data_IF_586487012444
#
_entry.id   IF_586487012444
#
_cell.length_a   1.000
_cell.length_b   1.000
_cell.length_c   1.000
_cell.angle_alpha   90.00
_cell.angle_beta   90.00
_cell.angle_gamma   90.00
#
_symmetry.space_group_name_H-M   'P 1'
#
loop_
_entity.id
_entity.type
_entity.pdbx_description
1 polymer ?
#
# COMPACT_ATOMS: atom_id res chain seq x y z
N UNK A 1 54.02 5.27 -9.05
CA UNK A 1 53.15 6.76 -8.83
C UNK A 1 51.90 6.91 -9.61
N UNK A 2 50.90 5.86 -8.50
CA UNK A 2 49.81 5.38 -9.62
C UNK A 2 48.39 6.53 -8.84
N UNK A 3 48.07 7.57 -9.41
CA UNK A 3 46.84 8.21 -9.54
C UNK A 3 45.72 7.57 -9.12
N UNK A 4 45.20 7.84 -7.99
CA UNK A 4 43.82 7.57 -7.41
C UNK A 4 42.72 8.34 -7.96
N UNK A 5 41.58 8.38 -9.02
CA UNK A 5 40.95 8.95 -9.45
C UNK A 5 39.49 8.91 -8.24
N UNK A 6 39.14 10.39 -7.73
CA UNK A 6 38.30 10.91 -6.99
C UNK A 6 37.02 9.60 -7.69
N UNK A 7 36.07 9.63 -6.64
CA UNK A 7 34.74 8.48 -6.75
C UNK A 7 33.77 9.67 -6.77
N UNK A 8 32.98 9.61 -7.81
CA UNK A 8 31.83 10.44 -8.19
C UNK A 8 30.94 10.74 -6.77
N UNK A 9 30.57 11.82 -6.03
CA UNK A 9 29.19 11.87 -5.61
C UNK A 9 28.44 11.19 -5.40
N UNK A 10 27.62 10.63 -4.46
CA UNK A 10 26.34 10.03 -4.40
C UNK A 10 25.38 11.02 -4.55
N UNK A 11 24.39 10.60 -5.24
CA UNK A 11 23.27 11.23 -6.28
C UNK A 11 22.83 11.91 -4.70
N UNK A 12 22.73 13.57 -5.02
CA UNK A 12 21.54 14.25 -4.52
C UNK A 12 20.40 13.80 -4.26
N UNK A 13 19.99 14.27 -3.56
CA UNK A 13 18.43 13.69 -2.91
C UNK A 13 17.79 14.75 -3.44
N UNK A 14 17.53 14.64 -4.85
CA UNK A 14 16.41 15.29 -5.34
C UNK A 14 15.37 15.53 -4.49
N UNK A 15 14.16 16.31 -4.06
CA UNK A 15 13.37 16.98 -3.28
C UNK A 15 12.32 16.05 -3.94
N UNK A 16 12.41 14.79 -3.08
CA UNK A 16 10.47 13.87 -4.43
C UNK A 16 9.79 14.57 -4.09
N UNK A 17 9.10 15.03 -5.10
CA UNK A 17 7.66 15.12 -4.71
C UNK A 17 6.83 14.63 -3.66
N UNK A 18 6.01 15.43 -3.27
CA UNK A 18 4.48 14.72 -2.88
C UNK A 18 3.57 14.40 -3.53
N UNK A 19 3.01 13.31 -3.39
CA UNK A 19 1.88 12.82 -4.11
C UNK A 19 0.63 12.84 -3.20
N UNK A 20 0.67 12.51 -2.01
CA UNK A 20 -0.51 12.86 -0.70
C UNK A 20 0.05 13.83 0.38
N UNK A 21 -1.11 14.63 0.19
CA UNK A 21 -0.73 15.50 1.46
C UNK A 21 -1.89 16.05 2.18
N UNK A 22 -2.14 15.26 3.98
CA UNK A 22 -2.63 15.93 4.44
C UNK A 22 -2.61 16.82 5.18
N UNK A 23 -3.75 17.76 5.42
CA UNK A 23 -3.11 18.93 6.46
C UNK A 23 -4.08 19.29 7.21
N UNK A 24 -4.12 19.18 8.32
CA UNK A 24 -5.11 18.52 10.07
C UNK A 24 -6.74 18.12 9.43
N UNK A 25 -6.22 17.04 8.46
CA UNK A 25 -7.94 16.40 7.88
C UNK A 25 -8.59 15.84 9.34
N UNK A 26 -10.04 16.13 9.35
CA UNK A 26 -10.93 15.08 10.05
C UNK A 26 -12.31 14.53 9.61
N UNK A 27 -12.87 14.03 9.97
CA UNK A 27 -13.86 13.40 9.47
C UNK A 27 -14.95 12.95 10.49
N UNK A 28 -16.20 13.67 9.93
CA UNK A 28 -17.50 13.10 11.21
C UNK A 28 -18.49 12.70 10.12
N UNK A 29 -18.96 11.73 10.47
CA UNK A 29 -20.29 11.23 9.74
C UNK A 29 -21.52 12.09 10.03
N UNK A 30 -22.29 11.67 9.50
CA UNK A 30 -23.50 12.31 9.40
C UNK A 30 -24.64 12.01 10.99
N UNK A 31 -23.85 10.90 10.98
CA UNK A 31 -24.08 10.44 12.68
C UNK A 31 -23.79 11.03 13.70
N UNK A 32 -22.81 12.27 13.65
CA UNK A 32 -22.22 12.72 14.87
C UNK A 32 -21.00 11.85 15.24
N UNK A 33 -20.66 10.71 14.83
CA UNK A 33 -19.26 9.69 14.67
C UNK A 33 -18.15 10.73 14.14
N UNK A 34 -17.19 10.54 14.82
CA UNK A 34 -16.09 11.32 14.52
C UNK A 34 -14.93 10.48 14.24
N UNK A 35 -14.40 9.83 13.15
CA UNK A 35 -14.04 8.73 12.78
C UNK A 35 -12.16 9.23 12.71
N UNK A 36 -12.31 10.48 12.54
CA UNK A 36 -10.58 11.21 11.85
C UNK A 36 -10.55 11.91 13.05
N UNK A 37 -9.40 13.00 13.38
CA UNK A 37 -9.22 14.13 14.09
C UNK A 37 -7.36 14.41 14.07
N UNK A 38 -7.32 15.63 13.21
CA UNK A 38 -5.99 16.36 13.22
C UNK A 38 -5.21 15.89 12.75
N UNK A 39 -5.29 14.97 11.48
CA UNK A 39 -4.11 14.06 10.49
C UNK A 39 -3.46 15.06 9.78
N UNK A 40 -2.21 15.01 10.29
CA UNK A 40 -1.37 15.74 9.21
C UNK A 40 -0.44 14.01 8.51
N UNK A 41 -0.59 13.85 7.21
CA UNK A 41 0.03 13.03 6.68
C UNK A 41 0.71 13.24 5.20
N UNK A 42 2.24 12.37 4.96
CA UNK A 42 2.58 13.04 3.54
C UNK A 42 2.71 11.61 2.57
N UNK A 43 2.71 11.60 1.55
CA UNK A 43 3.43 10.22 0.92
C UNK A 43 4.07 10.36 -0.03
N UNK A 44 5.34 10.92 -0.17
CA UNK A 44 6.54 11.71 -1.46
C UNK A 44 5.60 10.09 -2.81
N UNK A 45 6.57 10.25 -3.44
CA UNK A 45 7.17 9.53 -5.00
C UNK A 45 8.38 8.42 -4.26
N UNK A 46 7.70 6.94 -4.57
CA UNK A 46 9.01 6.27 -4.18
C UNK A 46 9.02 5.95 -2.59
N UNK A 47 8.28 6.30 -1.88
CA UNK A 47 7.97 6.14 -0.42
C UNK A 47 6.92 5.09 -0.15
N UNK A 48 6.98 4.35 0.67
CA UNK A 48 6.03 3.53 1.36
C UNK A 48 5.66 3.06 2.11
N UNK A 49 4.43 4.14 2.71
CA UNK A 49 3.94 4.60 4.05
C UNK A 49 2.94 3.42 4.57
N UNK A 50 3.57 2.82 5.79
CA UNK A 50 2.66 1.72 6.46
C UNK A 50 1.69 2.56 7.67
N UNK A 51 0.50 2.57 7.37
CA UNK A 51 -0.09 3.20 9.11
C UNK A 51 -0.64 1.93 9.73
N UNK A 52 -0.63 1.50 11.07
CA UNK A 52 -1.25 1.07 11.64
C UNK A 52 -1.88 1.46 12.95
N UNK A 53 -3.03 0.91 13.26
CA UNK A 53 -3.61 0.95 14.40
C UNK A 53 -4.85 -0.04 14.94
N UNK A 54 -5.63 0.34 15.61
CA UNK A 54 -6.79 -0.53 16.38
C UNK A 54 -7.72 -0.37 15.38
N UNK A 55 -9.07 -1.92 15.23
CA UNK A 55 -9.68 -1.54 14.20
C UNK A 55 -11.09 -0.59 14.58
N UNK A 56 -11.61 -0.61 13.70
CA UNK A 56 -12.39 0.95 13.74
C UNK A 56 -11.33 2.34 13.99
N UNK A 57 -10.43 2.42 14.29
CA UNK A 57 -9.65 3.94 14.19
C UNK A 57 -9.82 4.75 13.26
N UNK A 58 -10.55 4.33 12.00
CA UNK A 58 -10.36 5.43 10.94
C UNK A 58 -9.44 5.14 9.60
N UNK A 59 -8.80 3.96 9.87
CA UNK A 59 -7.74 3.56 8.67
C UNK A 59 -8.40 3.60 7.56
N UNK A 60 -9.52 2.25 7.23
CA UNK A 60 -9.75 2.94 5.79
C UNK A 60 -10.93 3.94 5.64
N UNK A 61 -11.01 4.71 6.77
CA UNK A 61 -11.60 6.44 5.80
C UNK A 61 -10.51 7.32 5.59
N UNK A 62 -9.55 7.25 6.16
CA UNK A 62 -8.26 7.83 5.92
C UNK A 62 -7.85 7.11 4.36
N UNK A 63 -7.52 6.01 3.64
CA UNK A 63 -7.42 5.70 2.18
C UNK A 63 -8.91 6.23 1.52
N UNK A 64 -10.37 6.26 1.98
CA UNK A 64 -11.07 6.61 0.97
C UNK A 64 -11.31 8.28 1.08
N UNK A 65 -10.77 9.10 1.60
CA UNK A 65 -10.57 10.47 1.48
C UNK A 65 -9.48 10.33 0.88
N UNK A 66 -8.34 9.61 0.72
CA UNK A 66 -7.13 9.71 -0.07
C UNK A 66 -7.40 9.07 -1.74
N UNK A 67 -8.38 8.27 -2.00
CA UNK A 67 -9.05 7.90 -3.16
C UNK A 67 -9.94 8.66 -3.72
N UNK A 68 -10.01 10.07 -2.70
CA UNK A 68 -11.22 10.62 -2.84
C UNK A 68 -13.28 10.09 -2.92
N UNK A 69 -13.06 9.06 -2.45
CA UNK A 69 -14.76 8.11 -2.53
C UNK A 69 -14.90 8.97 -1.19
N UNK A 70 -14.54 9.48 -0.28
CA UNK A 70 -15.19 10.62 0.73
C UNK A 70 -14.45 11.94 0.89
N UNK A 71 -14.41 12.77 1.45
CA UNK A 71 -14.55 14.01 1.45
C UNK A 71 -14.33 14.47 2.62
N UNK A 72 -12.75 15.03 3.01
CA UNK A 72 -12.64 15.33 4.64
C UNK A 72 -13.98 16.59 4.74
N UNK A 73 -14.20 16.34 6.55
CA UNK A 73 -14.95 17.37 6.92
C UNK A 73 -13.95 18.71 7.25
N UNK A 74 -12.82 18.40 7.37
CA UNK A 74 -12.23 19.66 8.05
C UNK A 74 -10.61 19.20 7.12
N UNK A 75 -10.35 20.43 7.14
CA UNK A 75 -7.94 20.23 7.04
C UNK A 75 -8.74 20.32 5.25
N UNK A 76 -7.45 19.82 4.73
CA UNK A 76 -7.18 19.94 3.27
C UNK A 76 -6.61 18.08 2.75
N UNK A 77 -7.18 17.85 2.16
CA UNK A 77 -6.26 16.72 1.33
C UNK A 77 -6.34 16.19 0.19
N UNK A 78 -4.74 17.16 -0.26
CA UNK A 78 -4.30 17.39 -1.48
C UNK A 78 -3.76 15.48 -2.50
N UNK A 79 -4.07 15.39 -3.59
CA UNK A 79 -3.23 14.29 -3.92
C UNK A 79 -2.85 14.67 -5.92
N UNK A 80 -1.98 14.72 -6.02
CA UNK A 80 -0.62 14.95 -6.88
C UNK A 80 -0.48 14.13 -8.17
N UNK A 81 -1.66 13.03 -8.39
CA UNK A 81 -1.75 12.20 -9.28
C UNK A 81 -3.20 11.75 -9.71
N UNK A 82 -3.64 11.38 -10.75
CA UNK A 82 -4.94 10.95 -11.18
C UNK A 82 -4.48 9.33 -11.17
N UNK A 83 -3.49 8.93 -11.56
CA UNK A 83 -3.08 7.59 -11.33
C UNK A 83 -3.01 7.05 -10.18
N UNK A 84 -4.35 6.18 -9.13
CA UNK A 84 -4.41 5.56 -8.43
C UNK A 84 -4.69 4.60 -8.37
N UNK A 85 -4.16 3.61 -8.11
CA UNK A 85 -4.69 2.22 -7.58
C UNK A 85 -5.09 1.68 -6.44
N UNK A 86 -6.31 1.54 -6.09
CA UNK A 86 -6.84 0.63 -5.02
C UNK A 86 -6.98 -0.83 -4.77
N UNK A 87 -6.25 -1.44 -3.51
CA UNK A 87 -6.14 -2.76 -3.06
C UNK A 87 -7.23 -2.82 -1.90
N UNK A 88 -8.32 -3.29 -2.09
CA UNK A 88 -9.47 -3.64 -1.27
C UNK A 88 -9.22 -4.62 -0.45
N UNK A 89 -9.62 -5.05 0.98
CA UNK A 89 -9.29 -6.21 1.95
C UNK A 89 -10.27 -7.28 1.23
N UNK A 90 -11.03 -7.42 0.75
CA UNK A 90 -11.63 -7.79 -0.34
C UNK A 90 -11.21 -8.27 -1.73
N UNK A 91 -10.48 -9.01 -2.52
CA UNK A 91 -10.34 -8.62 -3.70
C UNK A 91 -11.27 -8.00 -4.96
N UNK A 92 -12.73 -8.29 -4.34
CA UNK A 92 -13.83 -7.66 -5.55
C UNK A 92 -13.49 -8.18 -6.77
N UNK A 93 -13.06 -9.25 -6.87
CA UNK A 93 -13.39 -10.09 -8.60
C UNK A 93 -15.28 -10.42 -8.72
N UNK A 94 -15.22 -10.06 -10.10
CA UNK A 94 -16.40 -10.37 -10.63
C UNK A 94 -16.40 -11.89 -10.61
N UNK A 95 -17.52 -12.54 -10.11
CA UNK A 95 -17.52 -14.24 -10.58
C UNK A 95 -17.45 -14.72 -11.46
N UNK A 96 -18.34 -14.02 -12.30
CA UNK A 96 -18.70 -14.80 -14.31
C UNK A 96 -17.62 -14.19 -15.00
N UNK A 97 -16.56 -13.46 -14.30
CA UNK A 97 -15.33 -13.00 -15.19
C UNK A 97 -14.46 -13.96 -14.60
N UNK A 98 -13.48 -14.20 -15.72
CA UNK A 98 -11.76 -14.72 -15.90
C UNK A 98 -10.79 -14.27 -15.13
N UNK A 99 -9.41 -14.75 -14.94
CA UNK A 99 -8.68 -13.75 -14.06
C UNK A 99 -8.28 -12.74 -15.41
N UNK A 100 -8.21 -13.04 -16.66
CA UNK A 100 -7.35 -12.41 -17.59
C UNK A 100 -9.08 -10.75 -17.53
N UNK A 101 -10.28 -11.22 -17.54
CA UNK A 101 -11.38 -10.20 -17.63
C UNK A 101 -11.21 -9.40 -16.65
N UNK A 102 -11.07 -9.97 -15.17
CA UNK A 102 -10.91 -8.95 -14.16
C UNK A 102 -9.74 -8.33 -13.87
N UNK A 103 -8.37 -8.31 -14.75
CA UNK A 103 -7.70 -7.50 -14.89
C UNK A 103 -7.97 -6.64 -15.89
N UNK A 104 -8.11 -6.98 -16.97
CA UNK A 104 -8.85 -5.97 -18.03
C UNK A 104 -9.77 -4.97 -17.22
N UNK A 105 -10.87 -5.42 -16.11
CA UNK A 105 -11.50 -4.32 -16.16
C UNK A 105 -11.53 -3.08 -16.25
N UNK A 106 -10.60 -2.46 -15.12
CA UNK A 106 -10.20 -0.87 -14.93
C UNK A 106 -9.71 -0.81 -16.41
N UNK A 107 -8.82 -1.23 -17.16
CA UNK A 107 -8.77 -0.56 -18.28
C UNK A 107 -9.85 -0.64 -19.76
N UNK A 108 -10.71 -1.38 -19.20
CA UNK A 108 -11.99 -1.34 -19.90
C UNK A 108 -12.68 0.01 -20.00
N UNK A 109 -12.67 0.21 -18.16
CA UNK A 109 -13.57 1.60 -18.10
C UNK A 109 -13.36 2.63 -18.51
N UNK A 110 -11.61 2.58 -18.15
CA UNK A 110 -10.79 4.07 -19.25
C UNK A 110 -10.97 3.98 -20.13
N UNK A 111 -12.04 3.30 -20.91
CA UNK A 111 -11.64 3.18 -22.58
C UNK A 111 -10.69 2.51 -23.16
N UNK A 112 -9.39 2.09 -22.92
CA UNK A 112 -8.28 1.18 -23.13
C UNK A 112 -9.03 0.69 -24.31
N UNK A 113 -7.98 0.48 -25.91
CA UNK A 113 -8.48 -0.23 -26.49
C UNK A 113 -8.36 -1.84 -26.52
N UNK A 114 -8.91 -2.30 -27.19
CA UNK A 114 -9.26 -4.21 -26.54
C UNK A 114 -7.52 -5.07 -26.48
N UNK A 115 -6.61 -4.49 -27.63
CA UNK A 115 -5.81 -5.12 -28.09
C UNK A 115 -4.48 -4.97 -27.11
N UNK A 116 -4.55 -3.29 -26.59
CA UNK A 116 -3.62 -2.95 -25.33
C UNK A 116 -4.04 -3.72 -24.16
N UNK A 117 -5.12 -2.87 -23.93
CA UNK A 117 -5.52 -3.14 -22.61
C UNK A 117 -4.66 -5.02 -22.43
N UNK A 118 -5.47 -6.30 -23.05
CA UNK A 118 -5.06 -7.21 -23.22
C UNK A 118 -3.76 -7.78 -23.23
N UNK A 119 -2.69 -6.98 -23.45
CA UNK A 119 -1.13 -6.84 -23.48
C UNK A 119 -1.04 -6.58 -21.82
N UNK A 120 -1.33 -5.67 -21.44
CA UNK A 120 -1.39 -4.76 -20.30
C UNK A 120 -1.81 -6.43 -19.13
N UNK A 121 -3.22 -6.90 -19.21
CA UNK A 121 -3.32 -7.71 -18.44
C UNK A 121 -2.79 -8.31 -18.44
N UNK A 122 -2.00 -9.11 -19.41
CA UNK A 122 -1.14 -10.70 -19.83
C UNK A 122 -0.03 -10.30 -18.29
N UNK A 123 0.53 -8.92 -18.53
CA UNK A 123 2.02 -8.34 -18.25
C UNK A 123 1.95 -8.33 -17.08
N UNK A 124 0.41 -7.55 -16.29
CA UNK A 124 0.22 -7.77 -14.96
C UNK A 124 0.21 -9.35 -14.34
N UNK A 125 -0.63 -9.65 -14.90
CA UNK A 125 -0.53 -11.32 -14.69
C UNK A 125 0.48 -11.89 -14.38
N UNK A 126 1.39 -11.78 -15.47
CA UNK A 126 3.09 -12.24 -15.27
C UNK A 126 3.46 -12.04 -13.91
N UNK A 127 3.14 -10.50 -13.84
CA UNK A 127 3.92 -9.80 -12.75
C UNK A 127 3.82 -10.18 -11.22
N UNK A 128 2.60 -10.84 -11.28
CA UNK A 128 2.07 -11.30 -9.80
C UNK A 128 2.02 -12.92 -9.29
N UNK A 129 2.94 -13.32 -10.45
CA UNK A 129 2.85 -14.57 -10.67
C UNK A 129 1.44 -15.57 -10.77
N UNK A 130 0.74 -15.05 -11.56
CA UNK A 130 -0.46 -15.70 -12.38
C UNK A 130 -0.57 -16.46 -13.64
N UNK A 131 0.76 -16.19 -14.27
CA UNK A 131 0.86 -17.18 -15.42
C UNK A 131 0.26 -18.30 -15.67
N UNK A 132 -0.71 -18.64 -16.25
CA UNK A 132 -1.11 -19.76 -16.66
C UNK A 132 -2.76 -20.06 -16.21
N UNK A 133 -3.26 -19.16 -15.07
CA UNK A 133 -4.16 -19.43 -14.65
C UNK A 133 -5.66 -18.30 -15.73
N UNK A 134 -5.02 -17.21 -16.59
CA UNK A 134 -5.54 -16.20 -17.11
C UNK A 134 -7.32 -16.43 -17.45
N UNK A 135 -7.54 -17.94 -17.57
CA UNK A 135 -8.99 -18.49 -17.88
C UNK A 135 -9.87 -19.15 -16.77
N UNK A 136 -9.09 -19.45 -15.65
CA UNK A 136 -9.68 -19.54 -14.44
C UNK A 136 -10.68 -18.54 -13.62
N UNK A 137 -11.51 -19.19 -13.14
CA UNK A 137 -12.64 -18.11 -12.68
C UNK A 137 -12.79 -17.99 -11.20
N UNK A 138 -12.87 -17.11 -10.18
CA UNK A 138 -12.22 -16.40 -9.07
C UNK A 138 -12.73 -17.63 -8.02
N UNK A 139 -14.04 -18.37 -8.14
CA UNK A 139 -14.40 -20.04 -7.61
C UNK A 139 -13.24 -20.88 -7.28
N UNK A 140 -12.11 -20.32 -8.46
CA UNK A 140 -11.03 -21.82 -8.68
C UNK A 140 -9.91 -21.65 -8.09
N UNK A 141 -9.77 -19.97 -7.72
CA UNK A 141 -8.45 -19.24 -7.09
C UNK A 141 -8.66 -19.39 -5.80
N UNK A 142 -7.58 -19.95 -4.68
CA UNK A 142 -7.28 -19.87 -3.67
C UNK A 142 -7.22 -17.97 -3.01
N UNK A 143 -7.51 -17.92 -1.96
CA UNK A 143 -7.23 -16.38 -1.24
C UNK A 143 -6.22 -15.41 -1.78
N UNK A 144 -5.21 -16.06 -1.97
CA UNK A 144 -3.83 -15.40 -2.00
C UNK A 144 -3.94 -14.90 -3.73
N UNK A 145 -4.16 -16.04 -4.65
CA UNK A 145 -4.65 -16.06 -5.63
C UNK A 145 -5.65 -14.68 -5.93
N UNK A 146 -6.92 -14.55 -5.83
CA UNK A 146 -7.54 -13.79 -5.49
C UNK A 146 -6.79 -12.30 -5.25
N UNK A 147 -6.21 -12.20 -4.60
CA UNK A 147 -5.86 -11.24 -4.35
C UNK A 147 -4.80 -10.59 -4.92
N UNK A 148 -3.78 -11.41 -5.64
CA UNK A 148 -3.12 -11.30 -6.66
C UNK A 148 -3.59 -10.60 -8.00
N UNK A 149 -4.80 -11.49 -8.37
CA UNK A 149 -5.87 -10.80 -9.50
C UNK A 149 -6.46 -9.17 -9.32
N UNK A 150 -6.50 -8.76 -7.75
CA UNK A 150 -6.89 -7.72 -7.57
C UNK A 150 -5.59 -6.54 -7.77
N UNK A 151 -4.61 -7.11 -7.87
CA UNK A 151 -3.17 -6.37 -7.53
C UNK A 151 -2.82 -6.18 -8.88
N UNK A 152 -2.67 -7.10 -9.86
CA UNK A 152 -2.44 -7.11 -11.56
C UNK A 152 -3.59 -6.16 -11.78
N UNK A 153 -5.13 -6.58 -11.25
CA UNK A 153 -6.16 -4.90 -11.97
C UNK A 153 -5.60 -3.87 -12.12
N UNK A 154 -5.15 -3.65 -10.50
CA UNK A 154 -5.08 -1.72 -10.44
C UNK A 154 -3.51 -1.43 -11.24
N UNK A 155 -2.50 -2.43 -11.43
CA UNK A 155 -1.50 -2.45 -11.99
C UNK A 155 -1.29 -2.24 -13.41
N UNK A 156 -2.73 -2.69 -14.24
CA UNK A 156 -2.97 -2.44 -15.49
C UNK A 156 -2.89 -0.49 -15.75
N UNK A 157 -3.21 0.09 -15.05
CA UNK A 157 -3.33 1.64 -14.98
C UNK A 157 -2.18 1.97 -14.61
N UNK A 158 -0.70 1.64 -14.21
CA UNK A 158 -0.18 2.12 -13.72
C UNK A 158 0.06 2.97 -13.20
N UNK A 159 -0.01 2.77 -11.87
CA UNK A 159 -0.76 3.78 -11.02
C UNK A 159 1.09 4.61 -10.45
N UNK A 160 0.66 5.82 -10.11
CA UNK A 160 1.95 6.62 -9.33
C UNK A 160 1.74 6.51 -7.77
N UNK A 161 0.48 6.28 -7.10
CA UNK A 161 0.09 5.85 -5.98
C UNK A 161 -0.73 4.78 -5.87
N UNK A 162 -0.39 3.67 -4.72
CA UNK A 162 -1.22 2.78 -4.40
C UNK A 162 -1.60 3.21 -2.99
N UNK A 163 -2.95 2.25 -3.15
CA UNK A 163 -3.72 2.62 -1.68
C UNK A 163 -4.45 1.20 -1.39
N UNK A 164 -3.56 0.29 -0.06
CA UNK A 164 -4.04 -0.91 0.39
C UNK A 164 -4.28 -1.09 1.78
N UNK A 165 -5.90 -1.32 1.59
CA UNK A 165 -7.30 -1.54 2.82
C UNK A 165 -7.00 -2.85 3.20
N UNK A 166 -6.01 -3.17 4.09
CA UNK A 166 -5.70 -4.34 4.81
C UNK A 166 -5.55 -5.31 3.90
N UNK A 167 -4.88 -5.80 2.65
CA UNK A 167 -5.01 -6.33 1.58
C UNK A 167 -5.10 -8.53 1.71
N UNK A 168 -3.90 -7.98 3.10
CA UNK A 168 -3.84 -9.87 3.17
C UNK A 168 -4.22 -9.68 4.90
N UNK A 169 -4.97 -9.28 5.04
CA UNK A 169 -5.38 -9.72 6.77
C UNK A 169 -6.11 -10.37 6.83
N UNK A 170 -7.25 -11.25 5.82
CA UNK A 170 -7.61 -12.67 5.75
C UNK A 170 -6.63 -14.00 5.54
N UNK A 171 -5.53 -14.06 4.96
CA UNK A 171 -4.42 -14.77 4.75
C UNK A 171 -3.49 -15.30 5.80
N UNK A 172 -3.72 -16.67 5.75
CA UNK A 172 -2.43 -17.27 6.52
C UNK A 172 -1.07 -16.95 6.61
N UNK A 173 -0.59 -17.10 7.85
CA UNK A 173 0.58 -16.21 7.73
C UNK A 173 2.05 -16.57 6.63
N UNK A 174 2.17 -18.07 5.84
CA UNK A 174 2.65 -18.19 4.65
C UNK A 174 2.52 -17.49 3.27
N UNK A 175 1.24 -17.42 3.70
CA UNK A 175 0.34 -17.07 2.05
C UNK A 175 1.50 -15.03 2.55
N UNK A 176 0.53 -14.52 3.65
CA UNK A 176 1.28 -13.24 3.56
C UNK A 176 2.55 -12.78 3.60
N UNK A 177 3.45 -13.61 4.01
CA UNK A 177 4.96 -13.17 4.03
C UNK A 177 5.29 -13.48 2.20
N UNK A 178 5.20 -14.63 1.70
CA UNK A 178 4.97 -14.69 0.24
C UNK A 178 4.49 -13.84 -0.42
N UNK A 179 3.21 -12.78 -0.06
CA UNK A 179 2.70 -11.87 -0.53
C UNK A 179 3.40 -10.40 -0.14
N UNK A 180 3.88 -9.98 0.96
CA UNK A 180 4.49 -9.40 1.48
C UNK A 180 5.68 -9.02 0.55
N UNK A 181 6.64 -10.38 -0.04
CA UNK A 181 8.05 -9.96 -0.35
C UNK A 181 7.49 -10.06 -1.88
N UNK A 182 6.83 -10.57 -2.56
CA UNK A 182 6.32 -9.81 -4.09
C UNK A 182 5.66 -9.04 -4.00
N UNK A 183 5.26 -7.93 -3.21
CA UNK A 183 4.38 -6.50 -3.35
C UNK A 183 6.10 -5.58 -3.04
N UNK A 184 6.81 -6.11 -1.84
CA UNK A 184 8.12 -5.28 -1.83
C UNK A 184 9.06 -5.45 -3.35
N UNK A 185 9.18 -6.45 -3.63
CA UNK A 185 9.79 -6.50 -5.26
C UNK A 185 9.17 -5.68 -6.49
N UNK A 186 7.40 -5.40 -6.05
CA UNK A 186 6.85 -4.84 -7.56
C UNK A 186 7.14 -3.52 -6.85
N UNK A 187 7.36 -2.68 -5.70
CA UNK A 187 7.41 -1.46 -5.13
C UNK A 187 9.03 -1.28 -6.04
N UNK A 188 9.58 -1.84 -5.14
CA UNK A 188 11.26 -1.82 -5.74
C UNK A 188 11.39 -1.71 -7.83
N UNK A 189 10.59 -2.56 -8.11
CA UNK A 189 10.92 -2.40 -9.27
C UNK A 189 9.79 -0.84 -10.12
N UNK A 190 8.77 -1.35 -9.48
CA UNK A 190 7.60 -0.34 -10.17
C UNK A 190 7.76 0.88 -9.72
N UNK A 191 8.60 1.29 -8.54
CA UNK A 191 8.62 2.73 -8.00
C UNK A 191 8.07 3.52 -7.85
N UNK A 192 6.76 3.32 -7.49
CA UNK A 192 5.10 3.70 -7.02
C UNK A 192 5.38 4.55 -5.71
N UNK A 193 4.71 5.21 -5.19
CA UNK A 193 4.40 5.50 -4.11
C UNK A 193 3.11 4.79 -3.43
N UNK A 194 3.13 4.21 -1.95
CA UNK A 194 2.34 3.51 -1.69
C UNK A 194 2.26 4.17 0.27
N UNK A 195 0.45 3.89 0.11
CA UNK A 195 -0.30 4.24 1.05
C UNK A 195 -0.97 2.41 1.92
N UNK A 196 -0.22 1.79 2.65
CA UNK A 196 -0.72 0.50 3.19
C UNK A 196 -1.54 0.90 4.14
N UNK A 197 -2.19 -0.16 4.83
CA UNK A 197 -3.00 -0.37 6.05
C UNK A 197 -3.12 -1.90 6.52
N UNK A 198 -2.48 -1.79 7.79
CA UNK A 198 -2.78 -3.00 8.34
C UNK A 198 -2.94 -3.24 9.90
N UNK A 199 -3.18 -4.30 10.57
CA UNK A 199 -2.86 -4.62 12.07
C UNK A 199 -1.71 -5.47 12.56
N UNK A 200 -0.68 -5.85 11.39
CA UNK A 200 0.47 -6.58 11.79
C UNK A 200 1.60 -5.13 11.62
N UNK A 201 2.03 -5.13 12.86
CA UNK A 201 3.24 -4.61 12.73
C UNK A 201 4.54 -4.73 12.06
N UNK A 202 5.16 -5.97 12.20
CA UNK A 202 5.43 -6.76 11.47
C UNK A 202 5.55 -6.69 9.93
N UNK A 203 4.33 -6.88 9.57
CA UNK A 203 4.09 -6.38 8.22
C UNK A 203 4.65 -5.03 7.59
N UNK A 204 3.75 -4.27 8.47
CA UNK A 204 4.06 -2.62 8.03
C UNK A 204 5.95 -2.33 7.94
N UNK A 205 6.77 -3.19 9.22
CA UNK A 205 7.78 -2.65 9.32
C UNK A 205 8.69 -3.37 8.17
N UNK A 206 8.12 -4.53 7.62
CA UNK A 206 8.92 -5.01 6.26
C UNK A 206 8.67 -4.52 5.27
N UNK A 207 7.37 -4.03 4.93
CA UNK A 207 7.03 -3.20 3.85
C UNK A 207 7.24 -1.57 3.21
N UNK A 208 7.49 -1.38 4.75
CA UNK A 208 7.68 0.48 4.84
C UNK A 208 9.00 0.52 4.57
N UNK A 209 8.74 2.42 3.84
CA UNK A 209 9.96 3.02 4.45
C UNK A 209 9.48 3.83 5.62
N UNK A 210 8.56 3.91 6.17
CA UNK A 210 7.78 5.10 7.43
C UNK A 210 7.08 3.61 7.68
N UNK A 211 6.75 3.83 8.97
CA UNK A 211 5.42 3.87 9.83
C UNK A 211 4.94 4.70 10.22
N UNK A 212 3.64 4.62 10.34
CA UNK A 212 2.36 5.59 11.23
C UNK A 212 1.72 5.29 11.87
N UNK A 213 1.44 5.30 13.22
CA UNK A 213 0.63 4.96 14.48
C UNK A 213 -0.51 5.79 14.44
N UNK A 214 -1.96 5.28 14.54
CA UNK A 214 -2.96 5.51 14.99
C UNK A 214 -3.48 5.29 15.82
N UNK A 215 -3.62 5.86 16.95
CA UNK A 215 -4.70 6.35 18.69
C UNK A 215 -5.90 5.24 17.87
N UNK A 216 -6.33 5.15 19.29
CA UNK A 216 -8.07 4.76 19.14
C UNK A 216 -8.78 5.70 18.40
N UNK A 217 -10.34 5.89 18.43
CA UNK A 217 -11.14 6.73 17.91
C UNK A 217 -11.24 7.74 18.54
N UNK A 218 -11.51 9.08 18.13
CA UNK A 218 -11.15 9.69 16.85
C UNK A 218 -9.44 9.29 16.79
N UNK A 219 -9.28 8.79 15.38
CA UNK A 219 -8.25 8.31 14.56
C UNK A 219 -7.42 8.98 15.14
N UNK A 220 -6.37 9.64 15.40
CA UNK A 220 -5.01 10.29 15.11
C UNK A 220 -3.77 9.91 15.17
N UNK A 221 -2.96 10.50 14.76
CA UNK A 221 -1.41 10.14 14.58
C UNK A 221 -0.39 10.44 15.83
N UNK A 222 -0.38 9.13 16.36
CA UNK A 222 0.47 8.90 17.58
C UNK A 222 1.81 8.84 17.39
N UNK A 223 1.88 8.74 16.89
CA UNK A 223 3.57 8.03 16.25
C UNK A 223 4.10 8.39 14.94
N UNK A 224 5.36 8.39 14.63
CA UNK A 224 5.77 8.33 12.87
C UNK A 224 7.54 7.29 13.23
N UNK A 225 7.54 6.45 12.85
CA UNK A 225 9.31 6.26 12.79
C UNK A 225 9.55 5.66 11.41
N UNK A 226 10.59 5.77 11.14
CA UNK A 226 11.25 5.57 9.80
C UNK A 226 11.76 4.03 9.84
N UNK A 227 12.24 3.27 8.76
CA UNK A 227 12.22 2.10 8.87
C UNK A 227 14.08 2.56 8.21
N UNK A 228 15.27 1.97 8.74
CA UNK A 228 15.88 2.65 8.60
C UNK A 228 16.89 0.89 7.59
N UNK A 229 16.31 0.29 7.07
CA UNK A 229 16.14 -0.82 6.24
C UNK A 229 16.36 -0.79 4.37
N UNK A 230 17.44 -0.77 4.13
CA UNK A 230 17.75 -0.33 2.55
C UNK A 230 16.54 -1.98 1.70
N UNK A 231 16.17 -0.86 0.45
CA UNK A 231 15.64 -1.90 -0.37
C UNK A 231 16.39 -2.24 -1.70
N UNK A 232 15.84 -3.60 -1.63
CA UNK A 232 15.20 -4.18 -1.66
C UNK A 232 16.05 -5.28 -0.32
N UNK A 233 14.98 -5.72 0.37
CA UNK A 233 14.81 -6.27 1.77
C UNK A 233 14.95 -7.76 1.17
N UNK A 234 15.80 -8.13 1.97
CA UNK A 234 16.04 -10.40 2.39
C UNK A 234 14.95 -10.36 3.52
N UNK A 235 14.04 -11.18 2.99
CA UNK A 235 12.92 -11.69 3.88
C UNK A 235 13.91 -12.58 5.09
N UNK A 236 14.77 -12.89 5.41
CA UNK A 236 15.74 -13.24 6.60
C UNK A 236 16.02 -12.22 7.79
N UNK A 237 15.82 -10.79 7.17
CA UNK A 237 15.80 -9.56 7.99
C UNK A 237 14.33 -9.69 8.91
N UNK A 238 13.57 -10.62 8.95
CA UNK A 238 12.51 -10.59 9.58
C UNK A 238 13.31 -11.02 11.21
N UNK A 239 14.27 -11.96 10.64
CA UNK A 239 14.94 -12.73 12.17
C UNK A 239 15.87 -11.67 12.68
N UNK A 240 16.45 -10.95 12.53
CA UNK A 240 17.21 -9.98 13.27
C UNK A 240 16.97 -9.18 13.86
N UNK A 241 17.97 -8.88 15.52
CA UNK A 241 17.59 -8.31 16.27
C UNK A 241 16.78 -6.74 16.31
N UNK A 242 17.56 -6.11 15.26
CA UNK A 242 17.38 -4.52 14.91
C UNK A 242 15.82 -4.82 14.75
N UNK A 243 15.47 -5.64 13.70
CA UNK A 243 13.96 -5.80 13.00
C UNK A 243 12.93 -5.85 14.37
N UNK A 244 13.36 -6.73 15.14
CA UNK A 244 12.44 -7.32 16.30
C UNK A 244 12.26 -6.06 17.31
N UNK A 245 13.68 -5.02 17.29
CA UNK A 245 14.07 -3.98 18.00
C UNK A 245 12.75 -2.88 17.55
N UNK A 246 12.83 -2.89 16.16
CA UNK A 246 11.81 -1.46 15.46
C UNK A 246 10.14 -1.83 15.83
N UNK A 247 9.94 -3.17 15.30
CA UNK A 247 8.97 -4.22 15.76
C UNK A 247 8.35 -3.38 17.34
N UNK A 248 9.07 -3.87 18.61
CA UNK A 248 8.53 -3.46 19.41
C UNK A 248 8.52 -2.22 20.29
N UNK A 249 8.99 -0.97 19.55
CA UNK A 249 8.98 0.53 19.65
C UNK A 249 7.75 0.61 18.79
N UNK A 250 7.67 0.21 17.72
CA UNK A 250 6.17 0.43 17.01
C UNK A 250 5.07 -0.10 17.72
N UNK A 251 5.23 -1.23 18.54
CA UNK A 251 4.32 -1.84 19.52
C UNK A 251 3.81 -1.30 20.79
N UNK A 252 4.78 -0.94 21.11
CA UNK A 252 4.97 -0.34 22.33
C UNK A 252 3.79 1.56 22.19
N UNK A 253 4.11 2.16 20.76
CA UNK A 253 3.87 3.08 20.71
C UNK A 253 2.13 3.02 20.55
N UNK A 254 1.94 1.64 19.34
CA UNK A 254 0.58 1.28 19.54
C UNK A 254 -0.23 0.68 20.09
N UNK A 255 0.42 0.67 21.56
CA UNK A 255 -0.69 0.00 23.26
C UNK A 255 -0.87 1.12 23.53
N UNK A 256 0.33 2.38 23.24
CA UNK A 256 -0.16 3.69 24.54
C UNK A 256 -1.53 4.45 23.92
N UNK A 257 -1.30 4.57 22.32
CA UNK A 257 -1.91 5.30 21.48
C UNK A 257 -3.62 3.96 21.90
N UNK A 258 -3.86 3.47 22.64
CA UNK A 258 -4.93 2.82 22.76
C UNK A 258 -5.72 3.06 23.68
N UNK A 259 -4.67 3.91 25.22
CA UNK A 259 -5.04 4.18 26.33
C UNK A 259 -5.90 5.40 26.06
#
# INVERSE_FOLDING_TARGET
MSAISPTKPSRSAASMSTLLDFRSVAMQFPNGTIALSGIDLTVKRGEFVTVVGPSGCGKSTLLRIASGLETASEGTAEVDTKRIGYVFQDATLLPWRTVQDNVELLAELTGMKPKERQVKAREAIELVGLGGFENNLPKELSGGMKMRTSLARSLTLEPELFLFDEPFGALDEITRERLNDELLRLFVEKQFAGLFITHSVSEAVYLSTRVVVMSGRPGSIVGTFDVPFPMPRDPDIRFTAEFAELVGEVSHALREGHS
#
